data_IF_788342671921
#
_entry.id   IF_788342671921
#
_cell.length_a   1.000
_cell.length_b   1.000
_cell.length_c   1.000
_cell.angle_alpha   90.00
_cell.angle_beta   90.00
_cell.angle_gamma   90.00
#
_symmetry.space_group_name_H-M   'P 1'
#
loop_
_entity.id
_entity.type
_entity.pdbx_description
1 polymer ?
#
# COMPACT_ATOMS: atom_id res chain seq x y z
N UNK A 1 -14.60 8.24 -15.44
CA UNK A 1 -14.32 9.21 -16.85
C UNK A 1 -13.09 10.39 -15.68
N UNK A 2 -13.12 10.69 -14.60
CA UNK A 2 -12.80 11.67 -13.72
C UNK A 2 -10.91 11.48 -13.25
N UNK A 3 -11.51 9.92 -13.06
CA UNK A 3 -10.21 9.38 -12.40
C UNK A 3 -9.11 8.97 -13.19
N UNK A 4 -9.50 8.62 -14.43
CA UNK A 4 -8.62 8.12 -15.76
C UNK A 4 -8.15 9.54 -16.25
N UNK A 5 -9.08 10.65 -16.39
CA UNK A 5 -8.68 11.96 -17.26
C UNK A 5 -7.72 12.39 -15.58
N UNK A 6 -7.41 12.31 -14.58
CA UNK A 6 -6.63 12.66 -13.43
C UNK A 6 -5.51 12.36 -13.60
N UNK A 7 -5.57 10.42 -13.85
CA UNK A 7 -4.35 10.26 -14.19
C UNK A 7 -3.58 10.10 -15.41
N UNK A 8 -4.00 10.44 -16.08
CA UNK A 8 -3.42 10.84 -17.80
C UNK A 8 -2.82 12.30 -17.51
N UNK A 9 -3.97 12.95 -17.07
CA UNK A 9 -3.41 14.63 -17.28
C UNK A 9 -2.91 15.28 -15.99
N UNK A 10 -2.29 14.44 -14.84
CA UNK A 10 -1.33 14.84 -13.72
C UNK A 10 0.15 14.51 -13.99
N UNK A 11 0.71 13.23 -14.69
CA UNK A 11 1.75 13.77 -15.20
C UNK A 11 2.02 15.04 -16.16
N UNK A 12 1.37 15.22 -17.01
CA UNK A 12 1.25 16.44 -18.28
C UNK A 12 1.18 17.67 -17.74
N UNK A 13 0.68 17.80 -16.04
CA UNK A 13 0.56 19.25 -15.79
C UNK A 13 2.10 18.92 -14.41
N UNK A 14 3.08 18.56 -14.80
CA UNK A 14 3.80 18.02 -13.68
C UNK A 14 3.75 17.58 -12.46
N UNK A 15 3.00 17.07 -11.92
CA UNK A 15 2.31 16.80 -10.85
C UNK A 15 2.04 15.09 -11.04
N UNK A 16 2.90 13.84 -10.83
CA UNK A 16 3.09 12.80 -11.04
C UNK A 16 2.21 12.31 -10.26
N UNK A 17 1.93 12.37 -9.23
CA UNK A 17 1.36 11.72 -7.71
C UNK A 17 0.25 12.20 -7.66
N UNK A 18 -0.19 13.58 -8.19
CA UNK A 18 -1.31 13.69 -8.07
C UNK A 18 -2.78 12.80 -8.36
N UNK A 19 -2.29 12.33 -9.73
CA UNK A 19 -3.09 11.50 -10.36
C UNK A 19 -3.87 10.23 -9.36
N UNK A 20 -3.14 9.09 -8.92
CA UNK A 20 -3.46 8.71 -8.13
C UNK A 20 -4.60 8.91 -6.88
N UNK A 21 -3.69 10.07 -6.09
CA UNK A 21 -4.64 10.75 -5.13
C UNK A 21 -6.20 11.23 -5.61
N UNK A 22 -6.01 12.02 -6.53
CA UNK A 22 -6.92 12.39 -7.50
C UNK A 22 -8.39 11.13 -7.59
N UNK A 23 -7.71 10.05 -7.98
CA UNK A 23 -8.53 8.99 -8.17
C UNK A 23 -9.11 8.23 -6.61
N UNK A 24 -8.69 8.16 -5.76
CA UNK A 24 -8.82 7.70 -4.55
C UNK A 24 -9.53 8.94 -3.84
N UNK A 25 -9.41 10.31 -4.22
CA UNK A 25 -10.74 11.25 -3.17
C UNK A 25 -11.54 11.17 -4.34
N UNK A 26 -12.04 10.68 -5.66
CA UNK A 26 -12.82 10.89 -6.59
C UNK A 26 -13.93 9.62 -6.23
N UNK A 27 -13.03 8.34 -5.97
CA UNK A 27 -13.55 7.27 -5.65
C UNK A 27 -14.67 7.50 -4.32
N UNK A 28 -14.12 8.28 -3.20
CA UNK A 28 -14.70 8.53 -2.05
C UNK A 28 -15.74 9.08 -1.86
N UNK A 29 -15.89 10.68 -2.67
CA UNK A 29 -16.78 10.92 -2.85
C UNK A 29 -18.19 9.90 -3.83
N UNK A 30 -17.78 9.65 -4.44
CA UNK A 30 -18.42 8.90 -5.52
C UNK A 30 -19.06 7.80 -4.12
N UNK A 31 -18.60 7.39 -3.92
CA UNK A 31 -19.53 6.69 -2.36
C UNK A 31 -20.47 6.97 -1.16
N UNK A 32 -19.71 8.08 -1.02
CA UNK A 32 -20.49 9.41 -0.37
C UNK A 32 -21.40 9.68 -1.01
N UNK A 33 -21.68 10.62 -2.18
CA UNK A 33 -22.65 10.67 -2.96
C UNK A 33 -23.69 9.53 -3.36
N UNK A 34 -23.13 8.34 -3.70
CA UNK A 34 -24.43 7.46 -4.21
C UNK A 34 -24.88 7.03 -2.70
N UNK A 35 -24.23 6.47 -1.55
CA UNK A 35 -24.67 6.47 -0.10
C UNK A 35 -25.55 7.91 0.28
N UNK A 36 -25.92 9.08 -0.16
CA UNK A 36 -26.52 9.91 0.19
C UNK A 36 -28.03 10.54 -0.46
N UNK A 37 -28.12 9.60 -1.92
CA UNK A 37 -29.03 9.78 -2.90
C UNK A 37 -30.15 8.51 -2.46
N UNK A 38 -30.55 8.23 -1.03
CA UNK A 38 -31.51 7.20 -1.09
C UNK A 38 -31.23 5.70 -1.27
N UNK A 39 -32.41 4.84 -0.96
CA UNK A 39 -32.51 3.53 -1.27
C UNK A 39 -32.36 3.51 -2.71
N UNK A 40 -31.39 3.61 -3.58
CA UNK A 40 -31.77 3.08 -5.07
C UNK A 40 -31.54 1.55 -5.12
N UNK A 41 -33.09 1.33 -5.51
CA UNK A 41 -32.97 -0.63 -6.11
C UNK A 41 -31.28 -0.88 -6.66
N UNK A 42 -30.38 -0.24 -7.09
CA UNK A 42 -29.24 -0.82 -7.67
C UNK A 42 -27.76 -0.46 -6.64
N UNK A 43 -27.99 -0.16 -5.48
CA UNK A 43 -26.65 0.24 -4.80
C UNK A 43 -25.50 -0.55 -4.34
N UNK A 44 -26.48 -1.56 -4.48
CA UNK A 44 -25.52 -2.84 -4.62
C UNK A 44 -24.69 -3.41 -5.56
N UNK A 45 -25.23 -2.83 -6.54
CA UNK A 45 -24.72 -3.28 -8.50
C UNK A 45 -23.33 -2.75 -8.36
N UNK A 46 -22.79 -1.62 -7.55
CA UNK A 46 -21.88 -1.23 -8.44
C UNK A 46 -20.54 -2.01 -7.38
N UNK A 47 -20.44 -1.37 -5.93
CA UNK A 47 -19.84 -3.32 -5.46
C UNK A 47 -19.57 -4.14 -5.96
N UNK A 48 -20.48 -5.02 -6.45
CA UNK A 48 -20.44 -6.07 -6.82
C UNK A 48 -19.62 -6.21 -8.40
N UNK A 49 -19.93 -4.75 -9.08
CA UNK A 49 -19.34 -5.14 -10.37
C UNK A 49 -17.44 -5.02 -10.39
N UNK A 50 -17.19 -4.00 -8.67
CA UNK A 50 -16.07 -3.93 -8.93
C UNK A 50 -15.39 -5.01 -8.32
N UNK A 51 -16.02 -5.46 -7.14
CA UNK A 51 -15.88 -7.21 -6.92
C UNK A 51 -14.93 -7.63 -7.84
N UNK A 52 -16.39 -8.00 -8.11
CA UNK A 52 -15.52 -9.17 -9.80
C UNK A 52 -14.35 -8.46 -10.42
N UNK A 53 -14.34 -7.30 -10.93
CA UNK A 53 -13.38 -6.45 -11.54
C UNK A 53 -11.89 -6.77 -11.07
N UNK A 54 -12.11 -6.62 -9.79
CA UNK A 54 -11.04 -7.05 -8.27
C UNK A 54 -10.60 -8.16 -8.25
N UNK A 55 -11.35 -9.71 -8.47
CA UNK A 55 -11.21 -10.89 -8.81
C UNK A 55 -10.41 -10.85 -9.92
N UNK A 56 -9.90 -9.98 -10.70
CA UNK A 56 -9.06 -10.29 -12.00
C UNK A 56 -7.64 -9.28 -11.69
N UNK A 57 -8.18 -8.26 -11.68
CA UNK A 57 -6.92 -7.19 -11.35
C UNK A 57 -6.17 -7.53 -9.88
N UNK A 58 -6.54 -8.35 -9.00
CA UNK A 58 -5.42 -8.65 -7.82
C UNK A 58 -4.27 -9.32 -8.06
N UNK A 59 -4.77 -10.93 -8.94
CA UNK A 59 -3.63 -11.76 -9.24
C UNK A 59 -2.41 -10.93 -10.27
N UNK A 60 -3.22 -10.01 -11.55
CA UNK A 60 -2.25 -9.48 -12.53
C UNK A 60 -1.83 -8.09 -11.75
N UNK A 61 -1.82 -7.56 -10.67
CA UNK A 61 -1.22 -6.38 -10.08
C UNK A 61 -0.20 -7.45 -9.12
N UNK A 62 -0.38 -8.32 -8.61
CA UNK A 62 0.94 -9.32 -7.67
C UNK A 62 1.78 -9.64 -8.95
N UNK A 63 1.05 -10.33 -10.37
CA UNK A 63 1.71 -10.50 -11.16
C UNK A 63 3.17 -9.45 -11.74
N UNK A 64 2.27 -8.18 -12.52
CA UNK A 64 3.26 -7.30 -12.53
C UNK A 64 4.14 -6.69 -11.44
N UNK A 65 3.97 -6.60 -10.48
CA UNK A 65 4.84 -6.56 -9.23
C UNK A 65 6.19 -7.60 -9.19
N UNK A 66 6.05 -8.68 -9.17
CA UNK A 66 6.91 -9.50 -9.30
C UNK A 66 7.73 -9.49 -10.80
N UNK A 67 7.03 -8.85 -11.86
CA UNK A 67 7.52 -9.01 -12.89
C UNK A 67 8.81 -7.68 -12.96
N UNK A 68 8.26 -6.77 -12.20
CA UNK A 68 9.21 -5.68 -12.53
C UNK A 68 10.41 -5.47 -11.72
N UNK A 69 10.36 -7.18 -10.56
CA UNK A 69 11.50 -7.37 -9.80
C UNK A 69 12.77 -8.01 -10.59
N UNK A 70 13.83 -7.31 -11.01
CA UNK A 70 15.34 -7.80 -11.94
C UNK A 70 16.01 -7.98 -10.71
N UNK A 71 16.36 -9.57 -9.49
CA UNK A 71 16.67 -10.17 -9.28
C UNK A 71 18.42 -10.24 -9.09
N UNK A 72 18.92 -9.92 -10.14
CA UNK A 72 19.38 -10.24 -11.09
C UNK A 72 20.77 -9.03 -10.89
N UNK A 73 20.00 -7.93 -10.34
CA UNK A 73 21.11 -6.63 -9.89
C UNK A 73 21.17 -6.64 -8.29
N UNK A 74 20.82 -7.70 -7.54
CA UNK A 74 20.87 -8.05 -5.84
C UNK A 74 21.94 -8.35 -5.43
N UNK A 75 22.90 -7.35 -4.92
CA UNK A 75 24.33 -8.51 -4.56
C UNK A 75 23.17 -8.58 -2.75
N UNK A 76 23.96 -10.02 -2.39
CA UNK A 76 23.69 -10.64 -0.90
C UNK A 76 23.75 -8.87 -0.02
N UNK A 77 24.77 -7.80 -0.09
CA UNK A 77 25.56 -7.65 0.69
C UNK A 77 23.73 -6.42 1.04
N UNK A 78 23.80 -5.17 -0.20
CA UNK A 78 22.80 -4.60 -0.84
C UNK A 78 21.48 -5.23 -0.01
N UNK A 79 20.66 -6.82 -0.07
CA UNK A 79 19.56 -7.09 0.43
C UNK A 79 19.78 -7.39 1.58
N UNK A 80 20.89 -7.65 2.49
CA UNK A 80 20.89 -7.63 4.15
C UNK A 80 21.02 -6.40 4.50
N UNK A 81 21.50 -4.99 3.78
CA UNK A 81 21.25 -4.04 4.25
C UNK A 81 19.77 -3.49 4.42
N UNK A 82 19.04 -3.34 3.33
CA UNK A 82 17.79 -3.67 2.80
C UNK A 82 16.96 -4.02 3.89
N UNK A 83 16.76 -5.35 4.21
CA UNK A 83 15.97 -6.01 5.22
C UNK A 83 16.59 -5.22 6.87
N UNK A 84 17.78 -4.56 6.99
CA UNK A 84 18.09 -3.99 8.10
C UNK A 84 17.28 -2.74 8.38
N UNK A 85 17.17 -2.06 7.50
CA UNK A 85 16.55 -0.51 7.13
C UNK A 85 15.05 -1.16 7.21
N UNK A 86 13.97 -1.98 6.82
CA UNK A 86 13.15 -2.33 6.93
C UNK A 86 12.59 -2.76 8.25
N UNK A 87 13.52 -3.92 9.00
CA UNK A 87 13.25 -4.26 9.84
C UNK A 87 13.39 -2.63 11.11
N UNK A 88 14.18 -1.79 11.31
CA UNK A 88 14.61 -1.00 12.11
C UNK A 88 13.20 0.05 11.59
N UNK A 89 12.67 0.65 10.28
CA UNK A 89 11.76 1.28 9.88
C UNK A 89 9.70 0.72 10.93
N UNK A 90 10.33 -0.90 10.93
CA UNK A 90 8.51 -1.35 11.15
C UNK A 90 9.08 -1.44 12.76
N UNK A 91 10.39 -1.05 13.61
CA UNK A 91 10.29 -1.16 14.69
C UNK A 91 9.82 0.48 15.34
N UNK A 92 10.16 1.24 14.53
CA UNK A 92 9.78 2.57 14.88
C UNK A 92 8.04 3.45 14.77
N UNK A 93 7.87 2.30 13.47
CA UNK A 93 6.42 2.60 12.92
C UNK A 93 5.48 1.47 14.59
N UNK A 94 5.75 0.45 15.00
CA UNK A 94 5.33 -0.03 15.89
C UNK A 94 5.26 0.81 17.45
N UNK A 95 6.37 1.51 17.42
CA UNK A 95 6.93 2.32 18.65
C UNK A 95 5.89 3.54 18.31
N UNK A 96 5.50 4.11 17.47
CA UNK A 96 4.92 4.98 17.20
C UNK A 96 3.27 5.19 17.31
N UNK A 97 2.65 3.83 16.42
CA UNK A 97 1.48 3.86 16.58
C UNK A 97 1.07 2.99 18.35
N UNK A 98 2.10 2.61 19.39
CA UNK A 98 2.30 2.73 20.87
C UNK A 98 1.56 3.73 21.63
N UNK A 99 2.79 4.64 21.16
CA UNK A 99 3.07 6.24 21.58
C UNK A 99 1.42 7.05 21.50
N UNK A 100 0.98 6.85 19.59
CA UNK A 100 -0.26 7.28 19.42
C UNK A 100 -1.71 6.68 20.41
N UNK A 101 -1.79 5.85 20.11
CA UNK A 101 -2.72 4.92 21.26
C UNK A 101 -2.84 5.08 22.54
N UNK A 102 -1.92 5.57 22.78
CA UNK A 102 -1.48 5.84 24.54
C UNK A 102 -3.13 6.74 25.47
N UNK A 103 -3.46 7.46 24.32
CA UNK A 103 -4.73 8.39 25.08
C UNK A 103 -6.32 7.44 24.32
N UNK A 104 -5.80 6.38 23.20
CA UNK A 104 -7.44 6.05 22.60
C UNK A 104 -8.37 5.33 23.91
N UNK A 105 -7.58 4.93 24.74
CA UNK A 105 -8.53 3.66 25.59
C UNK A 105 -8.61 2.91 25.55
N UNK A 106 -7.63 2.16 24.19
CA UNK A 106 -7.58 0.47 24.16
C UNK A 106 -6.42 -0.71 24.72
N UNK A 107 -7.03 -1.68 24.77
CA UNK A 107 -5.80 -2.98 25.85
C UNK A 107 -4.76 -2.91 25.21
N UNK A 108 -3.96 -3.31 25.91
CA UNK A 108 -2.38 -3.56 25.26
C UNK A 108 -2.86 -4.66 23.93
N UNK A 109 -3.43 -5.07 24.19
CA UNK A 109 -3.51 -6.48 23.31
C UNK A 109 -4.08 -6.13 21.63
N UNK A 110 -5.25 -4.95 21.97
CA UNK A 110 -5.76 -3.79 20.51
C UNK A 110 -4.92 -3.47 20.33
N UNK A 111 -3.90 -2.57 21.27
CA UNK A 111 -3.03 -1.93 20.77
C UNK A 111 -1.86 -2.54 19.60
N UNK A 112 -1.17 -3.98 20.22
CA UNK A 112 -0.40 -4.66 19.47
C UNK A 112 -1.52 -4.96 18.03
N UNK A 113 -2.42 -5.55 18.18
CA UNK A 113 -3.47 -5.88 16.62
C UNK A 113 -3.09 -4.79 15.91
N UNK A 114 -3.45 -3.77 16.61
CA UNK A 114 -3.77 -2.11 15.51
C UNK A 114 -2.41 -2.18 14.45
N UNK A 115 -0.76 -2.09 15.58
CA UNK A 115 0.38 -1.98 15.24
C UNK A 115 0.52 -2.97 14.17
N UNK A 116 0.47 -4.60 14.86
CA UNK A 116 0.31 -5.56 13.22
C UNK A 116 -0.23 -5.37 12.41
N UNK A 117 -1.93 -5.08 11.92
CA UNK A 117 -2.80 -4.65 11.17
C UNK A 117 -2.35 -3.79 10.06
N UNK A 118 -1.16 -2.53 10.56
CA UNK A 118 -0.78 -1.83 10.10
C UNK A 118 0.43 -1.84 9.02
N UNK A 119 0.73 -3.31 9.25
CA UNK A 119 2.06 -3.73 8.73
C UNK A 119 1.96 -4.09 7.06
N UNK A 120 1.04 -4.31 6.85
CA UNK A 120 0.98 -5.21 5.42
C UNK A 120 0.41 -3.52 4.73
N UNK A 121 1.39 -2.58 4.11
CA UNK A 121 1.32 -1.37 3.34
C UNK A 121 1.77 -1.70 2.09
N UNK A 122 1.26 -2.63 1.10
CA UNK A 122 2.26 -2.99 0.34
C UNK A 122 1.53 -2.23 -1.06
N UNK A 123 0.22 -1.63 -1.71
CA UNK A 123 -0.17 -1.13 -2.49
C UNK A 123 0.24 0.40 -2.89
N UNK A 124 0.57 1.05 -2.24
CA UNK A 124 0.52 2.02 -2.28
C UNK A 124 1.93 2.16 -2.57
N UNK A 125 2.89 1.45 -1.95
CA UNK A 125 4.71 1.34 -2.41
C UNK A 125 5.17 0.58 -3.51
N UNK A 126 4.29 -0.57 -4.16
CA UNK A 126 4.71 -0.68 -5.29
C UNK A 126 3.76 -0.03 -6.53
N UNK A 127 3.45 1.29 -6.11
CA UNK A 127 2.38 2.06 -7.36
C UNK A 127 3.65 3.24 -7.08
N UNK A 128 4.41 3.55 -6.32
CA UNK A 128 5.62 4.58 -6.13
C UNK A 128 6.92 4.50 -6.54
N UNK A 129 7.10 3.08 -6.18
CA UNK A 129 8.74 2.42 -6.31
C UNK A 129 9.31 2.61 -7.60
N UNK A 130 8.74 2.55 -8.59
CA UNK A 130 9.08 2.32 -9.72
C UNK A 130 8.98 4.44 -10.67
N UNK A 131 9.04 5.25 -9.84
CA UNK A 131 8.40 6.13 -9.91
C UNK A 131 10.02 7.24 -10.39
N UNK A 132 10.49 7.09 -9.06
CA UNK A 132 11.82 7.44 -9.37
C UNK A 132 13.62 7.09 -10.55
N UNK A 133 12.83 5.81 -10.76
CA UNK A 133 13.70 4.91 -11.55
C UNK A 133 13.05 5.85 -13.07
N UNK A 134 11.65 6.00 -13.23
CA UNK A 134 11.58 6.21 -14.63
C UNK A 134 11.90 7.66 -14.74
N UNK A 135 11.58 8.74 -13.67
CA UNK A 135 12.10 10.10 -13.84
C UNK A 135 13.41 10.35 -13.85
N UNK A 136 14.48 9.55 -13.36
CA UNK A 136 16.05 9.39 -13.46
C UNK A 136 15.87 8.97 -15.10
N UNK A 137 15.50 8.16 -15.56
CA UNK A 137 15.21 7.22 -17.12
C UNK A 137 15.20 8.32 -18.14
N UNK A 138 13.61 9.65 -17.24
CA UNK A 138 13.65 10.95 -18.74
C UNK A 138 14.53 11.60 -18.87
N UNK A 139 15.36 11.83 -17.53
CA UNK A 139 16.40 13.02 -17.76
C UNK A 139 17.37 12.99 -19.01
N UNK A 140 18.33 13.57 -19.42
CA UNK A 140 19.21 13.48 -20.31
C UNK A 140 20.17 14.69 -20.26
N UNK A 141 22.01 14.61 -19.67
CA UNK A 141 21.81 13.15 -19.58
C UNK A 141 21.54 12.40 -18.32
N UNK A 142 21.66 11.20 -18.28
CA UNK A 142 21.25 10.28 -17.19
C UNK A 142 22.42 9.96 -16.67
N UNK A 143 21.98 10.51 -15.69
CA UNK A 143 22.79 10.49 -14.04
C UNK A 143 23.29 8.84 -13.60
N UNK A 144 24.25 8.20 -13.75
CA UNK A 144 24.55 6.91 -13.54
C UNK A 144 24.02 6.26 -12.13
N UNK A 145 24.83 7.54 -11.39
CA UNK A 145 24.35 7.22 -10.10
C UNK A 145 23.48 7.07 -9.15
N UNK A 146 22.36 8.23 -9.84
CA UNK A 146 21.41 8.15 -9.55
C UNK A 146 19.89 7.01 -10.02
N UNK A 147 20.58 6.82 -12.00
CA UNK A 147 19.80 5.46 -12.21
C UNK A 147 20.15 4.37 -10.58
N UNK A 148 21.24 4.01 -10.42
CA UNK A 148 21.82 2.76 -9.40
C UNK A 148 20.66 3.02 -7.90
N UNK A 149 20.54 4.63 -7.62
CA UNK A 149 19.96 4.56 -6.25
C UNK A 149 18.72 3.99 -6.61
N UNK A 150 17.59 5.26 -7.66
CA UNK A 150 16.75 4.52 -8.28
C UNK A 150 16.12 3.22 -8.02
N UNK A 151 16.87 2.36 -8.88
CA UNK A 151 17.00 0.94 -8.56
C UNK A 151 16.99 0.31 -7.54
N UNK A 152 18.01 0.54 -6.43
CA UNK A 152 18.06 0.13 -5.17
C UNK A 152 16.38 0.44 -4.27
N UNK A 153 16.11 1.94 -4.67
CA UNK A 153 14.65 2.12 -4.21
C UNK A 153 13.68 1.14 -4.48
N UNK A 154 13.35 1.05 -5.58
CA UNK A 154 12.86 -0.28 -6.25
C UNK A 154 12.47 -1.85 -5.27
N UNK A 155 14.23 -1.79 -5.57
CA UNK A 155 14.48 -3.51 -5.24
C UNK A 155 13.74 -3.08 -3.93
N UNK A 156 14.42 -2.00 -2.43
CA UNK A 156 14.07 -1.96 -1.34
C UNK A 156 12.21 -1.78 -0.82
N UNK A 157 11.66 -1.38 -1.94
CA UNK A 157 10.24 -1.45 -2.19
C UNK A 157 9.84 -2.58 -2.31
N UNK A 158 10.48 -3.74 -2.48
CA UNK A 158 9.69 -4.68 -3.53
C UNK A 158 9.76 -6.14 -2.23
N UNK A 159 11.26 -5.80 -1.41
CA UNK A 159 11.88 -6.58 -0.33
C UNK A 159 10.92 -6.20 0.38
N UNK A 160 10.83 -5.40 0.90
CA UNK A 160 9.60 -4.41 1.90
C UNK A 160 8.49 -5.72 2.03
N UNK A 161 7.74 -5.64 0.74
CA UNK A 161 6.51 -6.32 0.27
C UNK A 161 6.35 -7.53 0.66
N UNK A 162 7.31 -8.20 -0.06
CA UNK A 162 7.75 -9.53 0.48
C UNK A 162 7.89 -10.00 1.25
N UNK A 163 8.43 -9.02 2.60
CA UNK A 163 8.45 -9.62 3.70
C UNK A 163 7.40 -9.10 4.69
N UNK A 164 6.88 -8.08 4.28
CA UNK A 164 5.84 -7.60 5.55
C UNK A 164 4.84 -8.48 4.99
N UNK A 165 4.28 -8.12 3.41
CA UNK A 165 2.96 -8.83 3.11
C UNK A 165 2.63 -10.48 4.24
N UNK A 166 3.43 -11.30 4.26
CA UNK A 166 3.18 -12.45 4.61
C UNK A 166 2.90 -12.63 6.27
N UNK A 167 4.10 -11.29 7.10
CA UNK A 167 4.47 -11.14 8.06
C UNK A 167 2.89 -9.98 9.16
N UNK A 168 2.30 -9.37 7.98
CA UNK A 168 0.78 -9.08 8.00
C UNK A 168 -0.02 -10.08 7.99
N UNK A 169 -0.08 -10.84 7.20
CA UNK A 169 -1.17 -11.87 7.00
C UNK A 169 -1.35 -12.76 7.98
N UNK A 170 0.37 -13.28 8.91
CA UNK A 170 -0.12 -13.91 9.45
C UNK A 170 -0.34 -13.42 11.35
N UNK A 171 0.60 -12.00 11.37
CA UNK A 171 -0.15 -11.10 12.42
C UNK A 171 -1.26 -11.08 12.78
N UNK A 172 -2.19 -10.62 11.50
CA UNK A 172 -3.57 -10.53 11.51
C UNK A 172 -4.74 -11.72 12.06
N UNK A 173 -4.07 -12.77 10.82
CA UNK A 173 -5.10 -14.08 10.99
C UNK A 173 -4.35 -14.72 12.52
N UNK A 174 -3.75 -14.50 13.09
CA UNK A 174 -3.49 -15.51 14.51
C UNK A 174 -3.28 -14.14 15.96
N UNK A 175 -3.30 -13.03 15.30
CA UNK A 175 -3.98 -11.55 16.41
C UNK A 175 -5.26 -11.50 16.15
N UNK A 176 -6.03 -11.95 15.12
CA UNK A 176 -7.47 -11.14 15.07
C UNK A 176 -8.31 -12.18 16.27
N UNK A 177 -8.32 -13.55 16.34
CA UNK A 177 -9.15 -14.48 16.91
C UNK A 177 -8.49 -13.97 18.78
N UNK A 178 -7.31 -13.96 18.70
CA UNK A 178 -6.38 -14.44 20.21
C UNK A 178 -6.38 -12.58 20.82
N UNK A 179 -6.02 -11.45 20.79
CA UNK A 179 -6.21 -10.24 20.52
C UNK A 179 -7.32 -9.26 20.66
N UNK A 180 -8.09 -9.68 19.91
CA UNK A 180 -9.72 -8.92 20.07
C UNK A 180 -10.38 -9.85 20.93
N UNK A 181 -10.94 -8.80 21.78
CA UNK A 181 -12.28 -9.42 22.74
C UNK A 181 -13.48 -9.70 21.83
N UNK A 182 -13.92 -11.07 21.50
CA UNK A 182 -15.22 -11.11 20.92
C UNK A 182 -16.09 -10.28 21.81
N UNK A 183 -16.56 -9.24 22.00
CA UNK A 183 -17.85 -8.49 22.14
C UNK A 183 -19.23 -9.21 21.69
N UNK A 184 -19.59 -10.65 23.02
CA UNK A 184 -20.51 -11.32 22.44
C UNK A 184 -21.31 -10.43 22.97
N UNK A 185 -21.88 -9.28 22.70
CA UNK A 185 -23.30 -8.57 23.23
C UNK A 185 -24.37 -9.64 22.05
N UNK A 186 -24.94 -10.29 22.51
CA UNK A 186 -26.56 -10.46 22.21
C UNK A 186 -27.12 -9.11 22.67
N UNK A 187 -27.57 -8.65 21.78
CA UNK A 187 -28.96 -8.30 21.55
C UNK A 187 -29.36 -7.47 20.36
#
# INVERSE_FOLDING_TARGET
VGGLSAILGAPKAGFPSAGPLACVTIAFVASVCWKTQGPLPNKTQVADVFSVLWRVLEPMLYAFIGAEIDLTILDLDTVSWGAAVITGALLVRVVVCWLMLMGAGLNWKEVLFVGLAWLPKATVQAALAPLPLTMVQAQDPVPAAELTMASQILTVAVLSILITSPLGAIGTTLGGPRLLKQHSGIM
#
